data_IF_999943262664
#
_entry.id   IF_999943262664
#
_cell.length_a   1.000
_cell.length_b   1.000
_cell.length_c   1.000
_cell.angle_alpha   90.00
_cell.angle_beta   90.00
_cell.angle_gamma   90.00
#
_symmetry.space_group_name_H-M   'P 1'
#
loop_
_entity.id
_entity.type
_entity.pdbx_description
1 polymer ?
#
# COMPACT_ATOMS: atom_id res chain seq x y z
N UNK A 1 -7.71 29.44 -5.92
CA UNK A 1 -5.94 30.62 -6.24
C UNK A 1 -5.74 29.14 -7.22
N UNK A 2 -4.35 30.30 -8.06
CA UNK A 2 -4.36 29.80 -9.24
C UNK A 2 -3.04 28.69 -8.86
N UNK A 3 -3.00 27.03 -9.21
CA UNK A 3 -1.70 26.28 -8.91
C UNK A 3 -0.38 26.76 -8.86
N UNK A 4 -0.21 27.68 -10.34
CA UNK A 4 1.12 28.47 -10.73
C UNK A 4 1.46 29.42 -9.75
N UNK A 5 0.46 30.23 -9.42
CA UNK A 5 0.93 31.49 -8.07
C UNK A 5 1.47 30.96 -6.87
N UNK A 6 0.72 29.81 -6.57
CA UNK A 6 1.02 28.94 -5.24
C UNK A 6 2.37 28.71 -5.22
N UNK A 7 2.84 27.89 -5.86
CA UNK A 7 3.99 27.59 -6.80
C UNK A 7 5.26 28.82 -6.49
N UNK A 8 4.93 29.85 -7.50
CA UNK A 8 5.58 30.48 -8.01
C UNK A 8 6.34 31.50 -6.43
N UNK A 9 5.26 31.37 -5.48
CA UNK A 9 5.07 31.92 -4.46
C UNK A 9 6.21 31.37 -3.52
N UNK A 10 5.98 29.65 -2.90
CA UNK A 10 6.28 29.33 -2.28
C UNK A 10 7.52 28.38 -2.53
N UNK A 11 7.61 28.09 -3.48
CA UNK A 11 9.00 27.55 -4.06
C UNK A 11 10.23 28.42 -3.81
N UNK A 12 10.77 29.77 -3.85
CA UNK A 12 11.69 30.23 -3.62
C UNK A 12 12.08 30.53 -2.02
N UNK A 13 10.98 30.37 -1.03
CA UNK A 13 11.01 29.40 -0.02
C UNK A 13 11.42 28.39 0.65
N UNK A 14 10.84 27.44 -0.12
CA UNK A 14 11.25 25.73 -0.19
C UNK A 14 12.70 25.63 -0.26
N UNK A 15 13.08 26.42 -1.64
CA UNK A 15 14.50 26.08 -1.97
C UNK A 15 15.80 27.14 -1.06
N UNK A 16 15.23 27.75 -0.59
CA UNK A 16 16.32 28.88 0.22
C UNK A 16 16.51 28.01 1.77
N UNK A 17 15.56 27.38 1.90
CA UNK A 17 15.24 26.79 3.74
C UNK A 17 16.31 25.52 3.24
N UNK A 18 16.21 24.67 2.13
CA UNK A 18 17.12 23.76 2.25
C UNK A 18 18.54 24.11 1.63
N UNK A 19 18.98 24.85 0.63
CA UNK A 19 19.54 25.64 0.56
C UNK A 19 20.57 26.29 2.13
N UNK A 20 19.88 26.72 2.95
CA UNK A 20 20.38 26.85 4.21
C UNK A 20 20.78 26.07 5.49
N UNK A 21 20.33 24.89 5.09
CA UNK A 21 20.87 23.29 5.67
C UNK A 21 21.94 22.68 4.55
N UNK A 22 22.47 22.98 3.17
CA UNK A 22 23.30 22.51 2.32
C UNK A 22 23.27 21.85 1.69
N UNK A 23 21.82 21.63 0.96
CA UNK A 23 21.57 20.70 0.03
C UNK A 23 20.84 21.80 -1.01
N UNK A 24 21.81 21.51 -2.05
CA UNK A 24 21.37 21.83 -3.51
C UNK A 24 20.52 21.74 -3.66
N UNK A 25 19.78 22.35 -4.48
CA UNK A 25 18.03 22.33 -5.27
C UNK A 25 17.79 22.34 -6.56
N UNK A 26 17.63 21.32 -7.61
CA UNK A 26 17.03 21.54 -8.14
C UNK A 26 15.52 21.38 -8.68
N UNK A 27 14.71 22.13 -9.35
CA UNK A 27 13.17 22.34 -9.71
C UNK A 27 13.12 21.19 -10.95
N UNK A 28 12.32 20.13 -11.30
CA UNK A 28 11.66 19.65 -12.28
C UNK A 28 10.80 19.12 -12.43
N UNK A 29 10.16 19.12 -13.91
CA UNK A 29 8.59 18.89 -14.04
C UNK A 29 8.60 17.47 -14.88
N UNK A 30 8.38 16.90 -14.43
CA UNK A 30 7.91 15.43 -15.07
C UNK A 30 7.06 15.54 -16.58
N UNK A 31 7.53 15.97 -17.37
CA UNK A 31 6.78 16.35 -18.74
C UNK A 31 5.49 15.23 -19.32
N UNK A 32 6.01 13.94 -18.80
CA UNK A 32 4.61 12.78 -19.29
C UNK A 32 3.50 13.25 -17.94
N UNK A 33 3.46 13.33 -16.86
CA UNK A 33 2.69 14.01 -15.83
C UNK A 33 2.53 15.01 -15.23
N UNK A 34 3.05 16.33 -15.73
CA UNK A 34 2.63 17.24 -15.10
C UNK A 34 3.22 17.84 -13.76
N UNK A 35 3.71 16.44 -13.14
CA UNK A 35 4.16 16.75 -11.72
C UNK A 35 5.58 17.37 -11.81
N UNK A 36 5.61 18.10 -10.34
CA UNK A 36 6.45 18.53 -9.90
C UNK A 36 7.80 17.49 -9.17
N UNK A 37 8.84 17.69 -9.15
CA UNK A 37 10.12 17.52 -8.44
C UNK A 37 11.03 17.81 -8.30
N UNK A 38 11.60 17.58 -6.96
CA UNK A 38 12.94 18.49 -6.84
C UNK A 38 14.10 17.54 -6.53
N UNK A 39 14.91 17.58 -7.60
CA UNK A 39 16.29 16.96 -7.46
C UNK A 39 17.12 17.64 -6.50
N UNK A 40 17.54 16.40 -5.17
CA UNK A 40 18.43 16.99 -4.03
C UNK A 40 19.52 16.20 -4.39
N UNK A 41 20.65 17.24 -3.96
CA UNK A 41 22.17 17.21 -3.75
C UNK A 41 22.38 16.06 -5.21
N UNK A 42 22.01 16.64 -6.46
CA UNK A 42 22.05 16.00 -8.00
C UNK A 42 21.75 14.50 -8.11
N UNK A 43 21.18 13.86 -7.00
CA UNK A 43 21.16 12.44 -6.82
C UNK A 43 19.64 11.83 -5.90
N UNK A 44 19.16 13.17 -5.30
CA UNK A 44 18.05 12.14 -4.78
C UNK A 44 16.99 12.85 -5.23
N UNK A 45 15.46 12.01 -6.02
CA UNK A 45 14.39 12.99 -6.55
C UNK A 45 13.37 12.68 -5.97
N UNK A 46 12.54 13.86 -5.25
CA UNK A 46 11.48 13.95 -3.84
C UNK A 46 10.40 14.85 -5.21
N UNK A 47 9.32 13.98 -4.77
CA UNK A 47 7.79 14.61 -5.77
C UNK A 47 7.44 15.18 -4.16
N UNK A 48 6.99 16.49 -4.89
CA UNK A 48 6.37 17.50 -3.84
C UNK A 48 4.95 17.61 -4.39
N UNK A 49 4.05 16.57 -5.00
CA UNK A 49 3.12 17.03 -5.54
C UNK A 49 2.03 17.08 -4.49
N UNK A 50 2.11 16.08 -3.34
CA UNK A 50 1.60 15.93 -2.18
C UNK A 50 1.66 17.38 -1.45
N UNK A 51 3.08 17.66 -1.38
CA UNK A 51 3.40 19.44 -0.64
C UNK A 51 2.30 20.62 -1.14
N UNK A 52 2.40 20.55 -3.16
CA UNK A 52 2.01 21.25 -4.46
C UNK A 52 0.27 21.41 -3.81
N UNK A 53 -0.47 20.00 -3.90
CA UNK A 53 -1.67 19.94 -3.26
C UNK A 53 -2.20 20.78 -2.26
N UNK A 54 -1.59 20.77 -1.07
CA UNK A 54 -1.85 20.74 -0.01
C UNK A 54 -1.85 23.33 0.08
N UNK A 55 -0.64 23.28 -0.45
CA UNK A 55 -0.60 24.64 -0.61
C UNK A 55 -1.17 25.32 -1.71
N UNK A 56 -2.01 24.86 -2.19
CA UNK A 56 -2.74 24.99 -3.43
C UNK A 56 -4.53 25.36 -2.56
N UNK A 57 -4.61 24.45 -1.53
CA UNK A 57 -5.90 24.70 -1.33
C UNK A 57 -5.61 24.94 0.33
N UNK A 58 -4.88 25.83 0.88
CA UNK A 58 -4.38 26.57 1.89
C UNK A 58 -4.56 28.24 1.59
N UNK A 59 -4.83 28.73 2.80
CA UNK A 59 -4.88 30.09 2.72
C UNK A 59 -2.44 30.45 2.61
N UNK A 60 -2.78 32.00 2.11
CA UNK A 60 -1.39 32.12 1.77
C UNK A 60 -0.71 32.47 2.77
N UNK A 61 -1.29 32.52 4.07
CA UNK A 61 -0.11 33.01 5.30
C UNK A 61 -0.06 32.04 5.94
N UNK A 62 -0.20 30.73 5.88
CA UNK A 62 0.26 29.08 6.69
C UNK A 62 0.92 28.92 5.41
N UNK A 63 1.24 29.03 4.23
CA UNK A 63 2.29 28.38 3.18
C UNK A 63 3.11 28.12 3.84
N UNK A 64 3.62 29.15 4.18
CA UNK A 64 5.79 29.34 5.19
C UNK A 64 5.74 27.87 6.27
N UNK A 65 4.37 27.98 7.30
CA UNK A 65 4.25 26.94 8.50
C UNK A 65 4.29 24.95 7.61
N UNK A 66 3.12 25.55 6.51
CA UNK A 66 3.36 23.91 5.60
C UNK A 66 4.87 23.61 5.16
N UNK A 67 5.20 24.03 4.60
CA UNK A 67 6.65 24.28 3.88
C UNK A 67 7.71 23.78 5.20
N UNK A 68 7.62 24.46 6.21
CA UNK A 68 8.78 24.60 7.37
C UNK A 68 8.54 22.62 8.08
N UNK A 69 7.06 22.60 7.89
CA UNK A 69 6.74 21.10 8.27
C UNK A 69 7.09 20.00 7.65
N UNK A 70 7.19 20.27 6.38
CA UNK A 70 7.76 19.48 4.81
C UNK A 70 9.35 19.36 4.98
N UNK A 71 9.91 20.55 5.22
CA UNK A 71 11.61 20.54 5.40
C UNK A 71 12.10 19.34 5.88
N UNK A 72 11.96 19.01 6.70
CA UNK A 72 12.31 17.52 7.72
C UNK A 72 12.93 16.72 6.89
N UNK A 73 11.20 16.45 6.05
CA UNK A 73 11.05 15.08 5.15
C UNK A 73 12.03 15.12 4.40
N UNK A 74 12.36 16.37 3.70
CA UNK A 74 13.52 16.13 2.76
C UNK A 74 14.79 16.17 3.09
N UNK A 75 14.97 16.55 4.11
CA UNK A 75 16.36 16.71 4.53
C UNK A 75 16.65 14.95 5.19
N UNK A 76 15.83 14.26 5.16
CA UNK A 76 15.75 12.84 5.47
C UNK A 76 15.98 12.31 4.06
N UNK A 77 15.08 12.49 3.47
CA UNK A 77 15.19 11.58 2.53
C UNK A 77 16.72 12.22 1.62
N UNK A 78 17.39 13.36 1.69
CA UNK A 78 18.56 13.60 1.48
C UNK A 78 19.63 12.80 2.14
N UNK A 79 19.46 12.18 3.13
CA UNK A 79 20.41 11.56 4.11
C UNK A 79 20.37 10.25 4.00
N UNK A 80 19.20 9.63 3.87
CA UNK A 80 18.97 8.30 3.24
C UNK A 80 19.68 8.06 2.02
N UNK A 81 19.43 8.97 0.91
CA UNK A 81 20.24 8.67 -0.34
C UNK A 81 21.30 8.12 -0.36
N UNK A 82 22.14 9.18 0.25
CA UNK A 82 23.20 9.05 0.68
C UNK A 82 24.40 8.56 1.56
N UNK A 83 23.54 8.36 2.80
CA UNK A 83 23.81 7.13 3.98
C UNK A 83 23.34 5.86 3.57
N UNK A 84 22.30 5.61 3.20
CA UNK A 84 21.60 4.32 3.61
C UNK A 84 21.79 3.57 2.03
N UNK A 85 21.69 4.02 1.09
CA UNK A 85 21.63 3.05 -0.25
C UNK A 85 22.57 2.73 -0.52
N UNK A 86 23.56 2.96 -0.24
CA UNK A 86 25.21 2.95 -0.39
C UNK A 86 25.50 2.22 0.32
N UNK A 87 25.18 1.43 1.70
CA UNK A 87 25.64 0.84 2.95
C UNK A 87 24.76 -0.86 2.94
N UNK A 88 24.95 -1.47 2.90
CA UNK A 88 24.55 -2.75 2.49
C UNK A 88 24.17 -3.24 3.91
N UNK A 89 25.06 -3.17 4.58
CA UNK A 89 24.15 -3.30 6.34
C UNK A 89 23.51 -2.61 6.66
N UNK A 90 23.02 -1.49 6.66
CA UNK A 90 21.86 -0.31 6.73
C UNK A 90 20.44 -0.91 6.33
N UNK A 91 21.09 -1.34 4.88
CA UNK A 91 19.82 -1.75 3.68
C UNK A 91 19.33 -3.02 4.25
N UNK A 92 19.84 -4.00 4.89
CA UNK A 92 19.65 -5.25 5.13
C UNK A 92 18.57 -5.26 6.16
N UNK A 93 19.50 -3.93 7.21
CA UNK A 93 18.50 -4.18 8.11
C UNK A 93 17.20 -3.33 8.18
N UNK A 94 17.07 -2.05 7.38
CA UNK A 94 16.09 -1.55 7.74
C UNK A 94 15.14 -1.71 5.65
N UNK A 95 15.52 -2.30 5.55
CA UNK A 95 14.30 -2.44 4.11
C UNK A 95 13.42 -3.48 3.99
N UNK A 96 11.95 -3.41 3.73
CA UNK A 96 10.93 -3.69 3.96
C UNK A 96 10.26 -4.64 2.77
N UNK A 97 9.14 -5.15 2.48
CA UNK A 97 8.24 -5.14 1.30
C UNK A 97 7.10 -4.32 1.90
N UNK A 98 6.32 -4.06 1.01
CA UNK A 98 5.20 -3.15 1.17
C UNK A 98 3.99 -3.22 -0.07
N UNK A 99 2.89 -3.61 0.21
CA UNK A 99 1.95 -3.75 -1.02
C UNK A 99 1.49 -1.93 -1.50
N UNK A 100 1.28 -2.27 -1.97
CA UNK A 100 1.06 -0.88 -2.96
C UNK A 100 -0.32 -1.48 -4.51
N UNK A 101 -1.29 -0.09 -4.34
CA UNK A 101 -2.23 -0.47 -5.39
C UNK A 101 -1.99 0.00 -6.22
N UNK A 102 -2.94 0.09 -7.28
CA UNK A 102 -2.91 -0.29 -8.80
C UNK A 102 -1.83 1.12 -9.64
N UNK A 103 -2.13 2.01 -9.38
CA UNK A 103 -1.24 3.25 -9.88
C UNK A 103 0.20 2.75 -9.55
N UNK A 104 0.62 2.07 -8.58
CA UNK A 104 2.21 1.75 -8.25
C UNK A 104 2.47 0.66 -9.51
N UNK A 105 1.90 -0.21 -9.46
CA UNK A 105 2.05 -1.12 -10.59
C UNK A 105 2.18 -0.78 -12.09
N UNK A 106 2.09 0.20 -12.29
CA UNK A 106 2.03 0.80 -13.80
C UNK A 106 3.00 2.11 -13.40
N UNK A 107 3.45 1.88 -12.59
CA UNK A 107 4.08 3.76 -12.03
C UNK A 107 5.95 3.56 -12.69
N UNK A 108 6.26 4.08 -13.99
CA UNK A 108 7.41 4.00 -14.72
C UNK A 108 8.65 3.66 -13.61
N UNK A 109 8.90 4.43 -12.49
CA UNK A 109 9.48 4.08 -11.80
C UNK A 109 10.07 3.03 -10.55
N UNK A 110 8.66 1.87 -10.60
CA UNK A 110 9.16 0.77 -9.94
C UNK A 110 8.67 -0.75 -11.15
N UNK A 111 9.55 -0.51 -11.68
CA UNK A 111 9.61 -1.52 -12.40
C UNK A 111 9.97 -2.93 -12.19
N UNK A 112 10.92 -2.84 -10.71
CA UNK A 112 11.01 -4.29 -10.53
C UNK A 112 9.88 -4.86 -9.62
N UNK A 113 8.99 -3.68 -9.11
CA UNK A 113 7.78 -3.98 -8.58
C UNK A 113 7.18 -5.68 -8.80
N UNK A 114 7.05 -6.83 -7.87
CA UNK A 114 6.44 -7.99 -8.07
C UNK A 114 4.56 -7.90 -8.13
N UNK A 115 4.41 -8.84 -8.94
CA UNK A 115 3.07 -8.36 -9.05
C UNK A 115 2.46 -9.32 -7.79
N UNK A 116 1.28 -8.79 -6.91
CA UNK A 116 0.42 -9.70 -6.96
C UNK A 116 -1.09 -10.11 -6.96
N UNK A 117 -2.04 -11.33 -6.93
CA UNK A 117 -3.57 -10.74 -7.02
C UNK A 117 -4.16 -9.65 -6.79
N UNK A 118 -5.06 -9.65 -7.60
CA UNK A 118 -5.88 -7.96 -7.18
C UNK A 118 -5.63 -6.41 -7.51
N UNK A 119 -4.16 -6.97 -8.65
CA UNK A 119 -3.93 -5.44 -9.17
C UNK A 119 -3.16 -4.81 -8.12
N UNK A 120 -2.42 -5.14 -7.10
CA UNK A 120 -1.88 -4.43 -6.02
C UNK A 120 -0.01 -5.58 -6.11
N UNK A 121 1.13 -4.41 -6.08
CA UNK A 121 2.10 -4.95 -6.19
C UNK A 121 2.93 -4.98 -4.92
N UNK A 122 3.48 -5.88 -4.73
CA UNK A 122 4.92 -5.72 -3.75
C UNK A 122 6.03 -4.80 -4.44
N UNK A 123 5.95 -3.94 -3.65
CA UNK A 123 7.16 -3.06 -3.82
C UNK A 123 8.37 -2.81 -2.53
N UNK A 124 9.46 -2.52 -2.53
CA UNK A 124 10.62 -2.18 -1.79
C UNK A 124 10.20 -0.67 -0.69
N UNK A 125 10.09 -0.42 0.29
CA UNK A 125 10.52 0.43 1.17
C UNK A 125 11.40 0.47 2.04
N UNK A 126 11.97 1.56 2.96
CA UNK A 126 13.11 1.49 3.97
C UNK A 126 12.19 2.10 5.75
N UNK A 127 12.35 1.21 6.55
CA UNK A 127 11.35 1.20 7.87
C UNK A 127 12.64 2.55 8.29
N UNK A 128 12.72 3.35 8.33
CA UNK A 128 12.84 5.09 8.81
C UNK A 128 11.93 5.65 9.98
N UNK A 129 12.60 6.54 11.12
CA UNK A 129 11.53 7.16 11.61
C UNK A 129 10.63 8.27 11.10
N UNK A 130 10.84 8.55 9.79
CA UNK A 130 9.75 9.32 9.07
C UNK A 130 8.75 8.73 8.18
N UNK A 131 7.82 9.26 7.55
CA UNK A 131 7.00 8.38 6.63
C UNK A 131 7.62 7.66 5.30
N UNK A 132 7.22 6.73 5.03
CA UNK A 132 7.49 5.12 4.39
C UNK A 132 8.61 5.69 3.13
N UNK A 133 9.70 5.23 3.10
CA UNK A 133 10.63 5.63 1.52
C UNK A 133 10.19 4.80 0.57
N UNK A 134 10.07 4.79 -0.14
CA UNK A 134 9.42 3.14 -1.17
C UNK A 134 10.64 3.85 -2.20
N UNK A 135 11.83 2.81 -2.14
CA UNK A 135 12.55 2.92 -3.05
C UNK A 135 11.96 2.88 -4.89
N UNK A 136 12.48 3.62 -5.70
CA UNK A 136 12.08 3.26 -7.13
C UNK A 136 13.51 2.50 -7.91
N UNK A 137 13.88 2.78 -9.35
CA UNK A 137 14.46 2.02 -10.61
C UNK A 137 15.41 2.80 -9.88
N UNK A 138 16.07 4.37 -10.16
CA UNK A 138 17.00 4.73 -10.15
C UNK A 138 17.89 4.52 -8.82
N UNK A 139 17.15 4.52 -7.40
CA UNK A 139 17.82 4.43 -6.17
C UNK A 139 18.20 2.62 -6.27
N UNK A 140 17.76 1.96 -6.45
CA UNK A 140 18.20 0.45 -7.02
C UNK A 140 18.92 0.25 -7.54
N UNK A 141 19.08 1.03 -8.49
CA UNK A 141 20.41 0.55 -9.52
C UNK A 141 21.48 1.08 -8.93
N UNK A 142 21.35 2.18 -7.51
CA UNK A 142 23.14 2.73 -6.78
C UNK A 142 23.18 1.67 -5.88
N UNK A 143 22.17 0.76 -5.75
CA UNK A 143 22.17 -0.22 -3.96
C UNK A 143 23.27 -1.81 -4.56
N UNK A 144 23.85 -1.37 -3.93
CA UNK A 144 25.07 -2.75 -3.74
C UNK A 144 24.61 -4.13 -3.55
N UNK A 145 23.16 -4.31 -3.62
CA UNK A 145 23.02 -5.67 -3.82
C UNK A 145 21.65 -5.24 -4.84
N UNK A 146 21.61 -7.19 -5.45
CA UNK A 146 20.69 -6.91 -6.27
C UNK A 146 19.30 -7.20 -5.58
N UNK A 147 18.56 -6.66 -6.36
CA UNK A 147 16.68 -6.80 -6.48
C UNK A 147 16.39 -7.88 -5.77
N UNK A 148 16.84 -9.00 -6.13
CA UNK A 148 16.28 -10.50 -4.91
C UNK A 148 16.92 -10.53 -3.71
N UNK A 149 18.42 -10.18 -3.67
CA UNK A 149 18.84 -10.20 -2.31
C UNK A 149 17.53 -8.96 -1.78
N UNK A 150 17.75 -7.59 -1.89
CA UNK A 150 17.07 -6.87 -1.61
C UNK A 150 15.70 -7.18 -1.08
N UNK A 151 14.27 -7.99 -2.11
CA UNK A 151 13.07 -8.51 -1.69
C UNK A 151 13.73 -9.64 -0.44
N UNK A 152 14.55 -10.97 -0.53
CA UNK A 152 14.77 -11.73 0.58
C UNK A 152 14.74 -10.83 1.82
N UNK A 153 16.22 -10.05 1.87
CA UNK A 153 15.93 -9.21 3.17
C UNK A 153 14.39 -8.06 3.61
N UNK A 154 14.03 -7.93 2.50
CA UNK A 154 13.05 -7.13 3.34
C UNK A 154 11.74 -7.69 3.28
N UNK A 155 11.71 -9.02 3.17
CA UNK A 155 10.53 -10.32 3.58
C UNK A 155 10.24 -10.41 4.84
N UNK A 156 11.99 -11.18 4.95
CA UNK A 156 12.37 -11.49 6.18
C UNK A 156 12.43 -10.36 7.02
N UNK A 157 12.49 -8.87 7.12
CA UNK A 157 12.02 -8.19 8.18
C UNK A 157 10.87 -7.57 8.34
N UNK A 158 9.98 -7.66 7.22
CA UNK A 158 8.61 -7.81 7.02
C UNK A 158 8.04 -8.66 8.19
N UNK A 159 8.30 -9.95 7.94
CA UNK A 159 8.03 -11.15 8.89
C UNK A 159 8.33 -10.67 10.18
N UNK A 160 9.38 -9.92 10.86
CA UNK A 160 9.06 -9.75 11.82
C UNK A 160 8.55 -8.36 12.62
N UNK A 161 7.97 -7.74 11.89
CA UNK A 161 7.28 -6.59 12.38
C UNK A 161 6.63 -6.60 13.31
N UNK A 162 5.81 -6.30 14.42
CA UNK A 162 5.33 -6.41 15.63
C UNK A 162 3.52 -6.60 15.06
N UNK A 163 2.74 -7.36 15.33
CA UNK A 163 1.48 -7.36 15.34
C UNK A 163 1.14 -6.84 16.49
N UNK A 164 0.28 -5.39 16.58
CA UNK A 164 -0.25 -5.08 17.85
C UNK A 164 -1.26 -5.50 18.30
N UNK A 165 -2.42 -5.80 17.66
CA UNK A 165 -3.71 -6.29 17.91
C UNK A 165 -3.74 -7.41 17.04
N UNK A 166 -4.65 -8.22 17.90
CA UNK A 166 -5.44 -9.52 16.95
C UNK A 166 -6.85 -9.71 17.47
N UNK A 167 -8.03 -8.97 16.81
CA UNK A 167 -9.33 -9.03 17.61
C UNK A 167 -10.23 -9.77 16.13
N UNK A 168 -11.13 -10.37 16.93
CA UNK A 168 -12.39 -11.18 15.77
C UNK A 168 -13.37 -10.27 15.17
N UNK A 169 -13.65 -9.99 14.23
CA UNK A 169 -14.22 -9.03 13.77
C UNK A 169 -14.98 -9.92 12.44
N UNK A 170 -16.37 -9.89 13.04
CA UNK A 170 -17.09 -10.83 12.33
C UNK A 170 -16.94 -12.22 11.75
N UNK A 171 -16.83 -12.38 10.78
CA UNK A 171 -16.12 -13.45 10.44
C UNK A 171 -14.81 -13.99 9.69
N UNK A 172 -14.03 -12.86 10.39
CA UNK A 172 -12.83 -12.08 10.28
C UNK A 172 -11.66 -12.31 11.50
N UNK A 173 -10.84 -12.81 11.72
CA UNK A 173 -9.88 -11.60 12.45
C UNK A 173 -9.12 -11.14 11.66
N UNK A 174 -9.00 -10.19 12.76
CA UNK A 174 -8.27 -8.83 11.78
C UNK A 174 -7.03 -8.49 12.50
N UNK A 175 -5.56 -8.52 12.18
CA UNK A 175 -3.95 -8.39 12.45
C UNK A 175 -4.19 -6.62 11.96
N UNK A 176 -3.53 -6.44 13.02
CA UNK A 176 -3.38 -4.66 12.63
C UNK A 176 -2.03 -4.67 13.58
N UNK A 177 -1.54 -3.44 12.98
CA UNK A 177 -0.23 -2.37 13.87
C UNK A 177 -0.18 -0.99 12.91
N UNK A 178 0.78 -0.27 14.20
CA UNK A 178 0.68 0.98 13.53
C UNK A 178 1.68 1.23 12.15
N UNK A 179 2.38 -0.03 12.10
CA UNK A 179 3.33 0.08 10.92
C UNK A 179 2.98 -0.33 9.35
N UNK A 180 3.09 0.51 8.51
CA UNK A 180 2.55 0.30 6.85
C UNK A 180 2.79 -0.91 6.66
N UNK A 181 3.69 -1.53 6.93
CA UNK A 181 4.32 -2.68 6.28
C UNK A 181 3.55 -4.09 6.69
N UNK A 182 3.15 -4.27 7.62
CA UNK A 182 2.43 -5.24 8.01
C UNK A 182 1.19 -6.39 7.53
N UNK A 183 1.05 -5.45 6.53
CA UNK A 183 0.20 -6.11 5.24
C UNK A 183 1.38 -6.68 4.71
N UNK A 184 2.24 -6.67 4.50
CA UNK A 184 3.14 -7.08 3.06
C UNK A 184 3.61 -8.65 4.03
N UNK A 185 3.11 -8.94 5.17
CA UNK A 185 3.39 -9.95 5.73
C UNK A 185 2.84 -11.27 4.95
N UNK A 186 1.43 -10.73 4.40
CA UNK A 186 0.70 -12.21 3.68
C UNK A 186 1.84 -12.50 2.06
N UNK A 187 2.49 -11.46 1.62
CA UNK A 187 3.14 -11.83 1.09
C UNK A 187 4.31 -13.37 1.36
N UNK A 188 4.57 -13.63 2.22
CA UNK A 188 4.85 -14.95 2.95
C UNK A 188 3.83 -15.86 3.82
N UNK A 189 2.74 -15.94 3.21
CA UNK A 189 1.75 -16.93 4.11
C UNK A 189 1.75 -17.92 5.06
N UNK A 190 3.05 -18.59 4.61
CA UNK A 190 3.52 -19.66 5.49
C UNK A 190 4.07 -19.59 6.76
N UNK A 191 5.24 -18.50 6.60
CA UNK A 191 5.71 -17.58 7.98
C UNK A 191 4.65 -16.80 8.46
N UNK A 192 3.72 -16.61 7.85
CA UNK A 192 2.41 -15.74 8.63
C UNK A 192 1.71 -16.42 9.14
N UNK A 193 0.87 -17.88 8.51
CA UNK A 193 0.36 -18.81 9.42
C UNK A 193 1.21 -19.28 10.26
N UNK A 194 2.11 -19.90 10.15
CA UNK A 194 3.19 -20.47 11.38
C UNK A 194 3.27 -19.93 12.21
N UNK A 195 3.84 -18.28 12.39
CA UNK A 195 3.79 -17.36 13.48
C UNK A 195 2.69 -17.40 14.61
N UNK A 196 1.57 -17.07 13.74
CA UNK A 196 0.43 -17.35 14.63
C UNK A 196 -1.17 -18.34 14.81
N UNK A 197 -0.01 -19.41 14.56
CA UNK A 197 -0.78 -20.69 14.68
C UNK A 197 -1.90 -20.78 14.00
N UNK A 198 -2.17 -20.34 12.71
CA UNK A 198 -3.91 -20.43 11.96
C UNK A 198 -3.37 -22.16 11.16
N UNK A 199 -4.28 -22.58 11.67
CA UNK A 199 -5.04 -23.54 11.16
C UNK A 199 -5.90 -23.83 9.95
N UNK A 200 -5.12 -24.05 8.64
CA UNK A 200 -5.84 -23.73 7.59
C UNK A 200 -6.00 -24.55 6.51
N UNK A 201 -6.20 -26.00 6.55
CA UNK A 201 -6.10 -27.29 5.59
C UNK A 201 -6.46 -27.08 4.39
N UNK A 202 -7.97 -26.85 4.53
CA UNK A 202 -8.57 -26.01 3.43
C UNK A 202 -8.23 -24.69 2.97
N UNK A 203 -7.37 -24.20 3.03
CA UNK A 203 -6.72 -22.76 2.43
C UNK A 203 -7.26 -21.41 3.60
N UNK A 204 -6.41 -20.32 3.06
CA UNK A 204 -7.62 -19.30 4.12
C UNK A 204 -7.19 -18.11 3.17
N UNK A 205 -8.90 -17.76 3.40
CA UNK A 205 -9.07 -16.30 2.96
C UNK A 205 -8.81 -15.08 3.18
N UNK A 206 -7.96 -13.93 3.21
CA UNK A 206 -7.65 -12.95 3.56
C UNK A 206 -7.96 -11.33 2.15
N UNK A 207 -8.00 -10.44 3.06
CA UNK A 207 -8.30 -9.13 2.85
C UNK A 207 -7.19 -8.09 3.28
N UNK A 208 -6.82 -7.21 2.43
CA UNK A 208 -5.96 -6.15 2.70
C UNK A 208 -6.29 -4.59 2.54
N UNK A 209 -7.65 -3.98 2.75
CA UNK A 209 -7.80 -2.97 2.62
C UNK A 209 -6.93 -1.59 3.08
N UNK A 210 -6.21 -1.61 4.15
CA UNK A 210 -5.03 -0.72 4.29
C UNK A 210 -3.83 -1.52 4.30
N UNK A 211 -2.89 -0.62 4.34
CA UNK A 211 -1.41 -0.84 4.54
C UNK A 211 -1.25 -1.24 6.13
N UNK A 212 -1.99 -1.16 7.39
CA UNK A 212 -2.07 -0.97 8.49
C UNK A 212 -2.56 -2.31 9.22
N UNK A 213 -3.66 -2.95 8.33
CA UNK A 213 -4.82 -4.00 8.78
C UNK A 213 -4.66 -5.06 7.19
N UNK A 214 -4.97 -6.17 8.23
CA UNK A 214 -5.16 -7.69 7.42
C UNK A 214 -6.68 -8.30 8.28
N UNK A 215 -7.49 -8.82 7.41
CA UNK A 215 -8.40 -9.48 7.87
C UNK A 215 -8.21 -10.80 7.47
N UNK A 216 -8.38 -12.32 8.16
CA UNK A 216 -8.43 -13.13 7.25
C UNK A 216 -9.20 -14.40 8.40
N UNK A 217 -9.38 -15.41 7.36
CA UNK A 217 -10.64 -16.45 7.80
C UNK A 217 -9.89 -17.80 7.15
N UNK A 218 -9.95 -19.09 7.83
CA UNK A 218 -9.91 -20.43 7.57
C UNK A 218 -10.54 -20.54 6.69
N UNK A 219 -10.29 -21.10 5.25
CA UNK A 219 -11.72 -21.83 4.92
C UNK A 219 -12.71 -22.97 5.33
N UNK A 220 -13.87 -23.07 5.24
CA UNK A 220 -14.67 -23.77 5.97
C UNK A 220 -15.46 -24.90 4.53
N UNK A 221 -14.83 -25.73 4.30
CA UNK A 221 -15.20 -26.58 3.06
C UNK A 221 -16.92 -26.90 3.03
N UNK A 222 -17.41 -27.22 4.36
CA UNK A 222 -18.72 -27.49 4.36
C UNK A 222 -19.79 -26.73 4.71
N UNK A 223 -18.81 -25.20 4.55
CA UNK A 223 -20.36 -23.90 4.38
C UNK A 223 -19.92 -22.92 3.49
N UNK A 224 -18.74 -23.43 2.55
CA UNK A 224 -18.15 -22.31 2.14
C UNK A 224 -18.89 -21.44 1.69
N UNK A 225 -20.18 -21.48 0.47
CA UNK A 225 -21.37 -20.60 0.32
C UNK A 225 -21.64 -19.97 0.55
N UNK A 226 -21.99 -20.20 2.19
CA UNK A 226 -22.75 -19.16 3.30
C UNK A 226 -21.15 -18.28 3.80
N UNK A 227 -20.05 -18.66 3.76
CA UNK A 227 -18.90 -18.31 4.42
C UNK A 227 -18.47 -17.30 3.20
N UNK A 228 -18.60 -17.47 1.92
CA UNK A 228 -18.19 -16.50 0.78
C UNK A 228 -19.26 -15.56 0.88
N UNK A 229 -20.42 -15.55 0.88
CA UNK A 229 -21.57 -14.72 1.32
C UNK A 229 -21.95 -13.80 2.01
N UNK A 230 -21.02 -14.49 3.41
CA UNK A 230 -20.98 -13.45 4.30
C UNK A 230 -19.55 -12.54 4.58
N UNK A 231 -18.44 -13.16 4.03
CA UNK A 231 -17.49 -12.42 3.47
C UNK A 231 -17.32 -11.31 3.02
N UNK A 232 -18.35 -12.17 1.60
CA UNK A 232 -18.64 -10.23 0.77
C UNK A 232 -19.35 -8.84 1.30
N UNK A 233 -19.95 -9.70 2.11
CA UNK A 233 -21.03 -8.54 2.43
C UNK A 233 -20.53 -7.67 3.61
N UNK A 234 -19.30 -8.74 4.21
CA UNK A 234 -19.16 -7.77 5.71
C UNK A 234 -17.38 -7.16 5.11
N UNK A 235 -16.93 -7.61 3.69
CA UNK A 235 -15.86 -7.05 3.25
C UNK A 235 -15.78 -5.51 2.97
N UNK A 236 -17.15 -5.30 3.00
CA UNK A 236 -17.67 -3.85 2.86
C UNK A 236 -17.07 -2.80 3.70
N UNK A 237 -16.90 -3.17 5.02
CA UNK A 237 -16.99 -2.55 6.19
C UNK A 237 -16.02 -2.18 6.45
N UNK A 238 -14.42 -3.35 6.13
CA UNK A 238 -13.26 -2.29 5.96
C UNK A 238 -12.48 -1.60 5.26
N UNK A 239 -13.39 -1.66 4.00
CA UNK A 239 -13.00 -0.79 3.05
C UNK A 239 -13.78 0.70 3.04
N UNK A 240 -15.02 0.54 2.92
CA UNK A 240 -16.04 1.69 3.61
C UNK A 240 -15.35 2.76 4.68
N UNK A 241 -14.86 2.10 6.10
CA UNK A 241 -14.11 2.41 6.94
C UNK A 241 -12.39 3.14 6.38
N UNK A 242 -12.09 2.30 5.82
CA UNK A 242 -10.89 2.82 4.92
C UNK A 242 -10.71 4.31 4.50
N UNK A 243 -11.92 4.22 3.03
CA UNK A 243 -11.76 5.09 2.13
C UNK A 243 -12.68 6.75 3.30
N UNK A 244 -13.12 6.11 4.29
CA UNK A 244 -13.55 7.72 4.85
C UNK A 244 -12.52 8.50 5.64
N UNK A 245 -11.26 7.37 6.04
CA UNK A 245 -9.84 8.17 6.19
C UNK A 245 -9.36 8.99 4.86
N UNK A 246 -9.33 8.32 4.18
CA UNK A 246 -8.36 8.81 2.71
C UNK A 246 -9.00 7.70 1.71
N UNK A 247 -9.46 8.43 0.82
CA UNK A 247 -9.73 7.36 -0.61
C UNK A 247 -8.30 6.87 -1.11
N UNK A 248 -6.72 7.19 -0.72
CA UNK A 248 -5.89 6.70 -1.36
C UNK A 248 -5.26 5.64 -0.22
N UNK A 249 -6.03 5.51 0.90
CA UNK A 249 -5.35 4.76 2.12
C UNK A 249 -5.93 3.07 1.49
N UNK A 250 -6.95 3.01 0.72
CA UNK A 250 -7.58 1.92 0.02
C UNK A 250 -6.45 0.92 -0.56
N UNK A 251 -5.91 -0.11 -0.40
CA UNK A 251 -5.08 -1.05 -0.84
C UNK A 251 -5.73 -1.95 -1.76
N UNK A 252 -6.71 -2.58 -1.23
CA UNK A 252 -7.30 -3.67 -2.20
C UNK A 252 -8.81 -3.71 -1.52
N UNK A 253 -9.88 -3.83 -2.27
CA UNK A 253 -11.58 -4.34 -2.37
C UNK A 253 -11.59 -5.94 -2.89
N UNK A 254 -10.50 -6.62 -2.66
CA UNK A 254 -10.44 -8.07 -3.39
C UNK A 254 -10.91 -8.79 -1.98
N UNK A 255 -11.25 -10.19 -1.97
CA UNK A 255 -10.70 -10.87 -0.95
C UNK A 255 -9.91 -12.04 -1.57
N UNK A 256 -8.97 -12.12 -1.11
CA UNK A 256 -7.81 -13.31 -1.24
C UNK A 256 -7.96 -14.27 -0.98
N UNK A 257 -7.79 -15.98 -1.79
CA UNK A 257 -7.59 -17.33 -1.27
C UNK A 257 -5.71 -17.49 -1.10
N UNK A 258 -5.57 -17.90 -0.42
CA UNK A 258 -4.29 -18.60 -0.16
C UNK A 258 -4.63 -20.28 0.00
N UNK A 259 -4.51 -21.19 -1.20
CA UNK A 259 -4.27 -22.37 -1.32
C UNK A 259 -3.64 -22.93 -0.85
N UNK A 260 -3.94 -24.31 -0.40
CA UNK A 260 -2.95 -25.22 0.57
C UNK A 260 -1.83 -26.18 0.02
N UNK A 261 -1.60 -25.56 -1.47
CA UNK A 261 -0.92 -25.71 -2.04
C UNK A 261 0.07 -24.60 -2.59
N UNK A 262 -0.16 -23.52 -1.84
CA UNK A 262 0.62 -22.38 -1.93
C UNK A 262 0.54 -21.10 -2.80
N UNK A 263 -0.67 -21.38 -3.48
CA UNK A 263 -1.03 -20.20 -4.44
C UNK A 263 -1.80 -19.21 -4.36
N UNK A 264 -1.92 -18.05 -4.30
CA UNK A 264 -2.77 -17.18 -4.58
C UNK A 264 -3.85 -16.80 -5.50
N UNK A 265 -5.43 -16.46 -5.23
CA UNK A 265 -5.61 -16.44 -6.55
C UNK A 265 -6.83 -15.11 -5.18
N UNK A 266 -7.62 -14.29 -6.48
CA UNK A 266 -8.55 -13.22 -6.32
C UNK A 266 -9.96 -14.03 -6.29
N UNK A 267 -10.82 -14.20 -5.07
CA UNK A 267 -12.02 -14.78 -5.44
C UNK A 267 -13.37 -13.66 -5.87
N UNK A 268 -12.70 -12.26 -5.92
CA UNK A 268 -13.35 -11.44 -5.97
C UNK A 268 -13.44 -10.23 -7.42
N UNK A 269 -14.19 -9.98 -7.68
CA UNK A 269 -13.97 -8.22 -8.54
C UNK A 269 -13.84 -6.71 -7.97
N UNK A 270 -12.97 -6.44 -7.47
CA UNK A 270 -13.02 -5.39 -6.58
C UNK A 270 -12.68 -4.00 -7.20
N UNK A 271 -12.40 -4.17 -8.21
CA UNK A 271 -12.45 -3.37 -9.58
C UNK A 271 -13.62 -2.88 -10.26
N UNK A 272 -15.11 -3.63 -10.17
CA UNK A 272 -15.96 -3.32 -10.63
C UNK A 272 -17.05 -2.26 -10.43
N UNK A 273 -16.89 -1.21 -11.82
CA UNK A 273 -17.69 -0.10 -11.59
C UNK A 273 -19.04 -0.07 -10.85
N UNK A 274 -19.99 -1.33 -11.14
CA UNK A 274 -20.84 -1.30 -10.78
C UNK A 274 -21.54 -1.24 -8.74
N UNK A 275 -19.99 -1.63 -8.58
CA UNK A 275 -19.90 -2.03 -6.91
C UNK A 275 -19.70 -0.70 -6.05
N UNK A 276 -19.11 0.44 -6.74
CA UNK A 276 -19.14 1.91 -5.88
C UNK A 276 -20.39 2.11 -5.40
N UNK A 277 -21.43 2.06 -6.86
CA UNK A 277 -23.03 2.82 -6.07
C UNK A 277 -23.43 2.22 -5.01
N UNK A 278 -23.11 0.67 -4.90
CA UNK A 278 -23.45 -0.19 -3.43
C UNK A 278 -22.72 0.12 -2.60
N UNK A 279 -21.45 0.88 -2.36
CA UNK A 279 -21.03 1.36 -1.04
C UNK A 279 -21.06 2.85 -1.10
N UNK A 280 -21.87 3.44 -1.87
CA UNK A 280 -22.19 5.06 -1.60
C UNK A 280 -23.59 5.12 -1.57
N UNK A 281 -24.59 3.83 -1.83
CA UNK A 281 -25.94 4.20 -1.83
C UNK A 281 -26.53 3.65 -0.06
N UNK A 282 -27.12 4.63 0.77
CA UNK A 282 -27.67 4.36 1.87
C UNK A 282 -28.95 3.62 2.12
N UNK A 283 -29.38 3.19 1.13
CA UNK A 283 -30.93 2.24 0.82
C UNK A 283 -30.55 1.24 0.15
N UNK A 284 -30.05 0.00 1.20
CA UNK A 284 -29.68 -1.28 0.44
C UNK A 284 -30.71 -2.53 1.30
N UNK A 285 -31.24 -3.19 0.39
CA UNK A 285 -32.82 -3.92 0.57
C UNK A 285 -31.70 -5.04 0.42
N UNK A 286 -32.38 -6.18 0.58
CA UNK A 286 -32.28 -7.73 0.80
C UNK A 286 -31.72 -8.18 -0.97
N UNK A 287 -32.30 -7.33 -1.78
CA UNK A 287 -32.53 -8.11 -3.06
C UNK A 287 -30.75 -7.12 -3.56
N UNK A 288 -30.96 -5.69 -3.48
CA UNK A 288 -29.49 -5.28 -3.66
C UNK A 288 -28.42 -6.00 -3.05
N UNK A 289 -28.31 -6.62 -1.95
CA UNK A 289 -26.90 -7.23 -0.92
C UNK A 289 -27.06 -8.69 -2.04
N UNK A 290 -27.70 -9.39 -2.44
CA UNK A 290 -28.00 -10.25 -3.34
C UNK A 290 -27.25 -10.61 -4.74
N UNK A 291 -27.63 -9.48 -5.18
CA UNK A 291 -27.21 -8.79 -6.46
C UNK A 291 -25.36 -8.48 -6.69
N UNK A 292 -25.28 -8.16 -5.36
CA UNK A 292 -23.99 -7.29 -5.20
C UNK A 292 -23.21 -8.39 -4.51
N UNK A 293 -23.52 -9.76 -3.99
CA UNK A 293 -22.34 -10.92 -3.88
C UNK A 293 -22.91 -11.66 -4.96
N UNK A 294 -23.24 -11.63 -5.89
CA UNK A 294 -23.13 -12.33 -7.14
C UNK A 294 -22.29 -11.43 -8.42
N UNK A 295 -22.13 -10.21 -8.06
CA UNK A 295 -21.20 -9.65 -8.88
C UNK A 295 -20.15 -9.53 -8.74
N UNK A 296 -20.03 -9.37 -7.53
CA UNK A 296 -18.66 -9.39 -6.06
C UNK A 296 -17.61 -10.67 -6.28
N UNK A 297 -18.09 -11.66 -6.34
CA UNK A 297 -17.84 -13.04 -6.54
C UNK A 297 -17.67 -13.37 -7.54
N UNK A 298 -16.04 -13.66 -7.68
CA UNK A 298 -16.05 -14.33 -8.99
C UNK A 298 -14.78 -15.38 -8.91
N UNK A 299 -14.97 -16.56 -8.53
CA UNK A 299 -13.49 -17.37 -7.88
C UNK A 299 -13.69 -17.79 -9.17
N UNK A 300 -12.45 -18.54 -9.30
CA UNK A 300 -11.67 -19.15 -10.42
C UNK A 300 -12.82 -20.65 -10.49
N UNK A 301 -12.10 -21.43 -11.94
CA UNK A 301 -12.68 -22.64 -12.08
C UNK A 301 -11.96 -23.88 -11.24
N UNK A 302 -10.90 -23.29 -10.69
CA UNK A 302 -10.00 -24.33 -9.70
C UNK A 302 -10.71 -24.20 -8.73
N UNK A 303 -10.78 -22.72 -7.91
CA UNK A 303 -11.38 -22.69 -6.75
C UNK A 303 -12.59 -23.36 -6.85
N UNK A 304 -14.06 -23.39 -7.70
CA UNK A 304 -14.80 -24.03 -7.62
C UNK A 304 -15.17 -25.05 -7.33
N UNK A 305 -14.07 -25.71 -8.42
CA UNK A 305 -13.50 -27.58 -8.57
C UNK A 305 -13.56 -28.11 -6.85
N UNK A 306 -12.95 -27.42 -6.31
CA UNK A 306 -11.98 -27.88 -5.20
C UNK A 306 -13.21 -27.96 -4.49
N UNK A 307 -14.29 -26.52 -4.46
CA UNK A 307 -15.04 -26.60 -2.88
C UNK A 307 -16.14 -26.83 -3.23
N UNK A 308 -16.33 -27.88 -4.83
CA UNK A 308 -18.10 -28.41 -5.12
C UNK A 308 -18.89 -27.49 -5.79
N UNK A 309 -18.25 -26.08 -6.05
CA UNK A 309 -19.02 -25.02 -6.13
C UNK A 309 -19.55 -24.94 -7.15
N UNK A 310 -20.95 -24.67 -8.13
CA UNK A 310 -21.41 -24.78 -9.45
C UNK A 310 -20.77 -24.01 -10.15
#
# INVERSE_FOLDING_TARGET
MNPEYALNQSLPYLTGKLEEVGIAVQVGINQTRGTMFLLLNDSVKCSIHELMTKLTFAAPDVHHNLIDRYIPYLIERTRIGETILNNPDELRRLIRTEFSGGDAATHPLHSYARKFPGGIVLTLGLDYETPLFRLNDEQLAQCPLSVDELFYYAQKNTDNVPIERIQQFGPFTCLSAQSTFVTAKAANMPELMSRFLIHAPHGLFFMIPANHMMYYAPADPTNISEQLTSMAIFSCLPVISASRQSPDIVLSRDIFYYSPEGTYETITQGDNPALEEFFTNPHIDAEAVRTYVDQYLSPSPAFRARFALP
#
